data_IF_529252034848
#
_entry.id   IF_529252034848
#
_cell.length_a   1.000
_cell.length_b   1.000
_cell.length_c   1.000
_cell.angle_alpha   90.00
_cell.angle_beta   90.00
_cell.angle_gamma   90.00
#
_symmetry.space_group_name_H-M   'P 1'
#
loop_
_entity.id
_entity.type
_entity.pdbx_description
1 polymer ?
#
# COMPACT_ATOMS: atom_id res chain seq x y z
N UNK A 1 4.02 -12.76 -4.77
CA UNK A 1 4.09 -11.29 -5.47
C UNK A 1 4.15 -10.76 -3.94
N UNK A 2 5.59 -10.05 -4.22
CA UNK A 2 5.15 -9.41 -2.83
C UNK A 2 4.12 -7.84 -2.75
N UNK A 3 3.54 -7.91 -1.18
CA UNK A 3 2.35 -6.70 -1.14
C UNK A 3 2.84 -5.52 -0.97
N UNK A 4 3.67 -5.04 -1.46
CA UNK A 4 4.18 -3.14 -0.94
C UNK A 4 3.06 -2.23 -0.37
N UNK A 5 1.76 -2.22 -0.53
CA UNK A 5 0.81 -1.41 -0.36
C UNK A 5 -0.42 -2.11 -0.51
N UNK A 6 -1.61 -1.72 0.44
CA UNK A 6 -2.80 -1.80 0.33
C UNK A 6 -3.50 -0.89 1.20
N UNK A 7 -4.89 -0.59 0.08
CA UNK A 7 -5.65 0.09 0.65
C UNK A 7 -6.94 -1.09 1.27
N UNK A 8 -7.80 -0.40 2.56
CA UNK A 8 -8.94 -1.57 2.85
C UNK A 8 -10.17 -0.38 3.01
N UNK A 9 -11.12 -0.53 3.00
CA UNK A 9 -12.50 0.04 3.92
C UNK A 9 -12.61 -0.28 5.15
N UNK A 10 -12.57 0.84 6.45
CA UNK A 10 -13.15 0.32 7.65
C UNK A 10 -14.73 -0.13 7.67
N UNK A 11 -14.48 -0.98 8.86
CA UNK A 11 -15.78 -1.46 9.21
C UNK A 11 -16.39 0.06 10.51
N UNK A 12 -17.52 -0.23 10.74
CA UNK A 12 -18.23 0.49 12.12
C UNK A 12 -17.25 0.37 12.96
N UNK A 13 -16.85 -0.85 13.45
CA UNK A 13 -15.72 -0.86 15.01
C UNK A 13 -13.97 -0.23 14.25
N UNK A 14 -13.72 -0.26 13.19
CA UNK A 14 -12.55 0.62 12.88
C UNK A 14 -12.96 1.77 12.67
N UNK A 15 -14.07 2.10 12.08
CA UNK A 15 -14.60 3.54 12.17
C UNK A 15 -14.35 3.91 13.37
N UNK A 16 -15.17 3.57 14.74
CA UNK A 16 -15.16 4.06 16.30
C UNK A 16 -13.65 3.71 16.55
N UNK A 17 -13.03 2.89 16.67
CA UNK A 17 -11.54 2.87 16.76
C UNK A 17 -10.80 4.21 16.38
N UNK A 18 -11.14 4.56 15.48
CA UNK A 18 -10.12 5.80 14.82
C UNK A 18 -10.58 7.26 15.20
N UNK A 19 -11.89 7.30 15.81
CA UNK A 19 -12.16 8.35 16.04
C UNK A 19 -11.18 9.56 16.40
N UNK A 20 -10.67 9.04 18.01
CA UNK A 20 -9.85 10.04 18.65
C UNK A 20 -8.63 10.77 17.69
N UNK A 21 -8.00 9.91 17.03
CA UNK A 21 -6.82 9.78 15.96
C UNK A 21 -7.21 10.53 14.43
N UNK A 22 -8.68 10.77 14.11
CA UNK A 22 -9.09 11.50 13.33
C UNK A 22 -9.76 13.01 13.62
N UNK A 23 -9.61 12.72 14.81
CA UNK A 23 -10.01 14.65 15.87
C UNK A 23 -11.61 14.76 14.66
N UNK A 24 -12.55 13.94 14.57
CA UNK A 24 -13.57 13.92 13.88
C UNK A 24 -14.59 13.03 14.50
N UNK A 25 -16.01 13.85 14.07
CA UNK A 25 -17.19 13.40 14.77
C UNK A 25 -16.68 11.26 14.25
N UNK A 26 -16.52 11.35 13.47
CA UNK A 26 -16.36 10.20 12.70
C UNK A 26 -15.14 9.79 12.34
N UNK A 27 -14.43 8.47 12.33
CA UNK A 27 -13.32 7.87 12.27
C UNK A 27 -12.61 7.59 10.55
N UNK A 28 -11.96 7.33 10.14
CA UNK A 28 -11.28 7.41 8.80
C UNK A 28 -12.33 5.98 8.07
N UNK A 29 -12.49 6.44 6.75
CA UNK A 29 -13.66 5.32 6.38
C UNK A 29 -12.48 4.94 5.09
N UNK A 30 -11.16 5.21 4.95
CA UNK A 30 -10.07 4.07 4.12
C UNK A 30 -8.60 4.33 5.38
N UNK A 31 -8.10 2.88 4.93
CA UNK A 31 -6.86 2.56 5.94
C UNK A 31 -5.65 2.37 4.72
N UNK A 32 -4.28 2.67 4.44
CA UNK A 32 -3.94 2.36 3.09
C UNK A 32 -2.95 1.41 4.56
N UNK A 33 -2.18 0.67 4.67
CA UNK A 33 -1.23 -0.20 4.95
C UNK A 33 0.01 -0.49 3.89
N UNK A 34 1.11 0.31 4.57
CA UNK A 34 2.31 0.00 3.69
C UNK A 34 3.23 -0.66 4.58
N UNK A 35 4.04 -1.83 3.14
CA UNK A 35 5.46 -2.12 3.72
C UNK A 35 6.59 -1.43 3.73
N UNK A 36 7.15 -1.68 5.06
CA UNK A 36 7.72 -0.44 5.96
C UNK A 36 8.72 -0.66 5.30
N UNK A 37 9.72 -1.79 4.82
CA UNK A 37 10.57 -1.74 4.71
C UNK A 37 10.58 -0.78 3.05
N UNK A 38 9.89 -1.18 1.95
CA UNK A 38 9.45 -0.54 0.82
C UNK A 38 9.56 0.88 1.24
N UNK A 39 8.49 1.41 2.07
CA UNK A 39 8.12 3.01 2.45
C UNK A 39 9.38 3.50 2.89
N UNK A 40 10.89 2.71 3.64
CA UNK A 40 11.54 3.18 4.03
C UNK A 40 13.33 3.74 3.12
N UNK A 41 12.70 3.03 2.14
CA UNK A 41 13.87 2.35 1.18
C UNK A 41 14.02 3.12 -0.23
N UNK A 42 12.49 3.31 -0.40
CA UNK A 42 12.17 4.10 -2.14
C UNK A 42 12.30 5.87 -1.95
N UNK A 43 12.66 5.90 -3.14
CA UNK A 43 12.31 7.59 -3.34
C UNK A 43 11.53 8.55 -3.40
N UNK A 44 10.97 9.64 -3.47
CA UNK A 44 9.67 10.06 -3.17
C UNK A 44 8.63 9.88 -4.23
N UNK A 45 9.09 9.78 -5.18
CA UNK A 45 8.43 9.78 -6.56
C UNK A 45 7.99 8.25 -6.55
N UNK A 46 8.78 7.47 -6.05
CA UNK A 46 7.70 5.83 -6.03
C UNK A 46 6.97 5.89 -4.89
N UNK A 47 7.11 6.89 -3.44
CA UNK A 47 6.21 6.69 -2.50
C UNK A 47 5.05 7.25 -3.37
N UNK A 48 4.79 8.24 -4.02
CA UNK A 48 3.44 9.12 -5.09
C UNK A 48 3.38 8.30 -6.05
N UNK A 49 3.92 7.39 -6.79
CA UNK A 49 3.16 5.91 -7.72
C UNK A 49 2.49 4.87 -6.71
N UNK A 50 3.05 4.76 -5.34
CA UNK A 50 2.00 3.72 -4.35
C UNK A 50 1.02 4.18 -3.94
N UNK A 51 0.93 5.83 -3.42
CA UNK A 51 0.08 6.24 -3.02
C UNK A 51 -1.27 6.52 -3.96
N UNK A 52 -1.04 7.01 -5.17
CA UNK A 52 -1.66 7.45 -6.24
C UNK A 52 -2.15 6.07 -6.82
N UNK A 53 -1.25 4.84 -6.66
CA UNK A 53 -2.46 3.37 -6.91
C UNK A 53 -3.20 2.74 -6.08
N UNK A 54 -2.91 3.01 -4.87
CA UNK A 54 -3.81 2.67 -3.70
C UNK A 54 -4.99 3.52 -4.07
N UNK A 55 -4.95 4.70 -4.27
CA UNK A 55 -5.80 5.58 -3.87
C UNK A 55 -6.71 5.50 -5.44
N UNK A 56 -6.26 4.81 -6.23
CA UNK A 56 -6.97 5.21 -7.13
C UNK A 56 -8.54 3.74 -7.23
N UNK A 57 -8.23 2.76 -6.07
CA UNK A 57 -9.24 1.65 -5.75
C UNK A 57 -9.98 2.45 -4.97
N UNK A 58 -10.00 3.76 -4.38
CA UNK A 58 -11.16 4.27 -3.42
C UNK A 58 -11.78 5.12 -4.67
N UNK A 59 -13.36 4.75 -4.75
CA UNK A 59 -14.21 5.69 -5.71
C UNK A 59 -15.82 6.24 -4.52
N UNK A 60 -16.31 6.65 -5.31
CA UNK A 60 -17.44 7.49 -4.67
C UNK A 60 -18.81 7.45 -5.06
N UNK A 61 -19.51 6.58 -4.59
CA UNK A 61 -21.36 6.31 -5.29
C UNK A 61 -21.92 7.15 -4.66
N UNK A 62 -22.50 8.46 -5.55
CA UNK A 62 -23.06 9.44 -5.58
C UNK A 62 -24.67 8.65 -5.27
N UNK A 63 -25.19 7.80 -5.77
CA UNK A 63 -26.44 7.10 -5.65
C UNK A 63 -26.67 5.94 -4.27
N UNK A 64 -25.66 5.79 -3.64
CA UNK A 64 -25.07 4.80 -2.64
C UNK A 64 -26.26 5.88 -1.05
N UNK A 65 -27.42 4.86 -0.87
CA UNK A 65 -28.09 5.49 0.48
C UNK A 65 -27.66 5.50 1.80
N UNK A 66 -26.98 4.31 1.90
CA UNK A 66 -26.16 4.73 3.21
C UNK A 66 -24.96 4.86 3.26
N UNK A 67 -23.59 4.69 2.50
CA UNK A 67 -22.38 4.93 2.42
C UNK A 67 -21.79 5.12 1.02
N UNK A 68 -21.53 6.03 1.09
CA UNK A 68 -20.91 6.39 -0.58
C UNK A 68 -19.66 5.82 -1.08
N UNK A 69 -19.05 5.45 0.29
CA UNK A 69 -17.35 5.29 -0.04
C UNK A 69 -17.30 4.22 -0.60
N UNK A 70 -16.36 3.68 -1.26
CA UNK A 70 -16.28 2.07 -1.89
C UNK A 70 -15.35 1.98 -1.96
N UNK A 71 -14.60 0.96 -2.58
CA UNK A 71 -13.11 0.05 -2.61
C UNK A 71 -13.51 -0.82 -4.24
N UNK A 72 -13.05 0.03 -5.50
CA UNK A 72 -13.43 -0.96 -6.67
C UNK A 72 -12.27 -1.80 -6.56
N UNK A 73 -12.21 -2.97 -7.54
CA UNK A 73 -11.19 -3.84 -7.87
C UNK A 73 -10.33 -3.18 -8.87
N UNK A 74 -9.19 -3.96 -9.31
CA UNK A 74 -8.63 -3.70 -10.59
C UNK A 74 -8.98 -3.49 -11.92
N UNK A 75 -9.25 -2.93 -12.89
CA UNK A 75 -10.29 -2.71 -14.16
C UNK A 75 -9.19 -2.45 -15.00
N UNK A 76 -9.35 -3.44 -16.32
CA UNK A 76 -8.39 -3.25 -17.32
C UNK A 76 -7.78 -1.25 -18.04
N UNK A 77 -9.13 -0.72 -17.75
CA UNK A 77 -8.95 0.63 -17.95
C UNK A 77 -7.94 1.28 -16.95
N UNK A 78 -8.12 0.50 -15.91
CA UNK A 78 -7.11 1.47 -14.36
C UNK A 78 -5.65 1.20 -14.63
N UNK A 79 -5.03 -0.14 -15.41
CA UNK A 79 -4.11 -0.27 -16.15
C UNK A 79 -3.64 0.63 -16.94
N UNK A 80 -4.41 0.94 -17.91
CA UNK A 80 -4.00 1.90 -18.93
C UNK A 80 -3.76 3.12 -18.63
N UNK A 81 -4.32 3.47 -17.80
CA UNK A 81 -4.35 5.01 -17.29
C UNK A 81 -2.59 5.07 -16.01
N UNK A 82 -2.83 4.13 -15.34
CA UNK A 82 -1.89 3.27 -14.88
C UNK A 82 -0.31 3.72 -15.50
N UNK A 83 -0.05 2.99 -16.65
CA UNK A 83 1.22 3.06 -17.26
C UNK A 83 1.16 4.47 -18.17
N UNK A 84 0.08 5.10 -18.19
CA UNK A 84 0.03 6.26 -19.20
C UNK A 84 0.23 7.38 -17.91
N UNK A 85 -0.04 7.14 -16.50
CA UNK A 85 0.44 8.02 -15.18
C UNK A 85 1.80 7.91 -14.65
N UNK A 86 2.93 6.68 -15.61
CA UNK A 86 3.93 6.67 -15.07
C UNK A 86 4.73 5.91 -16.41
N UNK A 87 4.88 6.50 -17.39
CA UNK A 87 4.97 6.75 -18.76
C UNK A 87 6.62 6.07 -18.68
N UNK A 88 7.24 6.74 -17.34
CA UNK A 88 8.92 7.06 -17.23
C UNK A 88 8.95 5.78 -16.47
N UNK A 89 8.38 5.38 -15.96
CA UNK A 89 8.84 3.85 -15.09
C UNK A 89 7.89 3.33 -15.38
N UNK A 90 7.20 2.57 -16.07
CA UNK A 90 5.94 1.22 -16.80
C UNK A 90 6.14 0.68 -15.29
N UNK A 91 7.42 0.11 -15.10
CA UNK A 91 7.51 -1.31 -14.65
C UNK A 91 7.68 -1.13 -12.99
N UNK A 92 7.48 0.28 -12.66
CA UNK A 92 8.04 0.72 -11.01
C UNK A 92 7.40 -0.32 -10.08
N UNK A 93 6.16 -1.21 -10.11
CA UNK A 93 5.94 -2.02 -9.35
C UNK A 93 6.83 -3.26 -9.43
N UNK A 94 7.36 -3.52 -10.35
CA UNK A 94 8.57 -4.50 -10.45
C UNK A 94 9.37 -4.71 -9.43
N UNK A 95 9.64 -3.73 -10.42
CA UNK A 95 11.06 -2.95 -9.65
C UNK A 95 11.39 -2.93 -8.28
N UNK A 96 10.08 -2.00 -7.86
CA UNK A 96 10.07 -1.86 -5.87
C UNK A 96 9.64 -3.07 -5.81
N UNK A 97 9.14 -3.91 -6.18
CA UNK A 97 8.67 -5.63 -5.42
C UNK A 97 10.41 -6.14 -5.71
N UNK A 98 11.34 -6.22 -6.41
CA UNK A 98 12.56 -6.96 -6.69
C UNK A 98 13.95 -6.52 -5.18
N UNK A 99 13.58 -4.80 -5.46
CA UNK A 99 14.34 -4.29 -4.34
C UNK A 99 14.05 -4.49 -2.88
N UNK A 100 13.45 -4.83 -2.84
CA UNK A 100 12.33 -5.18 -1.37
C UNK A 100 12.59 -6.26 -0.72
N UNK A 101 12.23 -7.72 -2.22
CA UNK A 101 12.34 -8.69 -1.89
C UNK A 101 14.02 -8.65 -1.44
N UNK A 102 15.06 -8.54 -2.05
CA UNK A 102 16.48 -8.86 -2.04
C UNK A 102 16.71 -7.95 -0.98
N UNK A 103 16.17 -6.90 -0.04
CA UNK A 103 16.48 -6.00 1.60
C UNK A 103 16.34 -7.47 2.11
N UNK A 104 14.52 -8.23 2.10
CA UNK A 104 14.07 -9.30 2.88
C UNK A 104 14.97 -10.22 2.55
N UNK A 105 15.55 -10.79 1.89
CA UNK A 105 16.93 -11.84 1.41
C UNK A 105 18.23 -11.42 2.35
N UNK A 106 18.63 -10.34 1.98
CA UNK A 106 19.63 -9.89 3.04
C UNK A 106 19.46 -10.10 4.06
N UNK A 107 18.48 -9.24 5.00
CA UNK A 107 18.07 -9.52 6.43
C UNK A 107 17.74 -10.88 6.53
N UNK A 108 17.67 -12.17 5.84
CA UNK A 108 17.70 -13.21 6.39
C UNK A 108 18.99 -13.95 6.79
N UNK A 109 19.34 -13.56 5.45
CA UNK A 109 20.84 -14.28 5.10
C UNK A 109 21.33 -13.77 6.84
N UNK A 110 21.70 -12.45 6.94
CA UNK A 110 22.03 -11.92 8.46
C UNK A 110 21.77 -12.34 9.56
N UNK A 111 20.60 -12.97 9.39
CA UNK A 111 19.70 -13.30 10.96
C UNK A 111 20.59 -14.71 10.88
N UNK A 112 20.65 -15.57 9.43
CA UNK A 112 20.95 -16.62 9.67
C UNK A 112 22.56 -16.95 10.30
N UNK A 113 23.18 -16.42 9.86
CA UNK A 113 24.73 -15.91 10.02
C UNK A 113 24.97 -15.64 11.50
N UNK A 114 24.25 -14.56 12.51
CA UNK A 114 24.39 -13.85 13.41
C UNK A 114 23.79 -15.89 14.40
N UNK A 115 22.86 -16.42 14.02
CA UNK A 115 22.41 -17.64 14.89
C UNK A 115 24.31 -18.61 14.46
N UNK A 116 24.47 -18.76 13.60
CA UNK A 116 25.36 -19.68 13.38
C UNK A 116 26.40 -19.57 14.32
N UNK A 117 26.85 -18.12 14.42
CA UNK A 117 28.24 -17.39 15.06
C UNK A 117 27.93 -17.70 16.80
N UNK A 118 26.35 -17.59 16.86
CA UNK A 118 26.10 -17.79 18.67
C UNK A 118 25.79 -19.36 19.45
N UNK A 119 26.24 -20.43 17.82
CA UNK A 119 26.08 -22.10 18.06
C UNK A 119 27.59 -22.18 18.51
N UNK A 120 28.44 -21.67 17.57
CA UNK A 120 30.01 -21.97 17.73
C UNK A 120 30.49 -21.74 18.79
#
# INVERSE_FOLDING_TARGET
>A
MLVLARIMKTNDLLRHLTIDEAEAIEGYDYIIALDKTCWENIIRDDKVRILRHELRHAYFDIESEDNPYRLQNHSISDFYEEVEFNKDDPRWRERLAAVVEDIYEQKKEARQDKNKKKRE
#
